data_IF_567350143487
#
_entry.id   IF_567350143487
#
_cell.length_a   1.000
_cell.length_b   1.000
_cell.length_c   1.000
_cell.angle_alpha   90.00
_cell.angle_beta   90.00
_cell.angle_gamma   90.00
#
_symmetry.space_group_name_H-M   'P 1'
#
loop_
_entity.id
_entity.type
_entity.pdbx_description
1 polymer ?
#
# COMPACT_ATOMS: atom_id res chain seq x y z
N UNK A 1 -4.38 23.50 -24.53
CA UNK A 1 -2.84 23.15 -24.33
C UNK A 1 -2.76 23.08 -23.31
N UNK A 2 -1.96 21.43 -22.42
CA UNK A 2 -1.95 21.18 -21.81
C UNK A 2 -0.86 21.35 -20.81
N UNK A 3 -1.29 22.12 -19.78
CA UNK A 3 -0.46 22.63 -18.94
C UNK A 3 -0.11 21.57 -17.78
N UNK A 4 0.27 20.21 -18.32
CA UNK A 4 0.86 19.57 -16.87
C UNK A 4 1.82 19.69 -16.67
N UNK A 5 2.99 20.05 -17.25
CA UNK A 5 4.69 20.16 -16.55
C UNK A 5 4.12 21.61 -15.43
N UNK A 6 3.27 22.18 -15.64
CA UNK A 6 3.25 23.44 -14.67
C UNK A 6 2.51 22.83 -13.57
N UNK A 7 1.69 22.15 -13.84
CA UNK A 7 0.79 21.64 -12.77
C UNK A 7 1.39 20.48 -11.56
N UNK A 8 2.29 19.80 -12.69
CA UNK A 8 3.55 18.79 -11.40
C UNK A 8 4.49 19.59 -10.79
N UNK A 9 4.69 20.12 -11.71
CA UNK A 9 5.73 21.75 -10.63
C UNK A 9 4.65 22.33 -9.45
N UNK A 10 3.64 23.00 -9.73
CA UNK A 10 3.02 23.19 -8.69
C UNK A 10 2.25 21.93 -7.70
N UNK A 11 2.33 20.97 -7.91
CA UNK A 11 2.22 19.74 -7.19
C UNK A 11 3.43 19.48 -6.22
N UNK A 12 4.85 19.29 -7.40
CA UNK A 12 6.11 19.37 -6.49
C UNK A 12 5.97 20.39 -5.38
N UNK A 13 6.17 21.48 -5.73
CA UNK A 13 5.87 22.72 -4.50
C UNK A 13 5.26 22.23 -3.14
N UNK A 14 3.89 22.10 -3.51
CA UNK A 14 3.00 22.12 -2.18
C UNK A 14 3.40 20.22 -1.78
N UNK A 15 4.12 19.67 -1.64
CA UNK A 15 4.39 18.51 -1.57
C UNK A 15 5.88 18.49 -0.96
N UNK A 16 6.68 19.60 -1.11
CA UNK A 16 7.69 19.94 -0.17
C UNK A 16 7.64 21.52 0.90
N UNK A 17 6.26 21.49 1.05
CA UNK A 17 5.86 23.00 1.96
C UNK A 17 4.57 22.12 2.58
N UNK A 18 4.14 21.15 2.82
CA UNK A 18 2.86 20.55 3.24
C UNK A 18 2.75 20.98 4.81
N UNK A 19 4.05 20.81 5.58
CA UNK A 19 4.19 21.30 7.06
C UNK A 19 4.37 22.85 7.26
N UNK A 20 3.72 23.61 5.87
CA UNK A 20 4.01 24.81 6.19
C UNK A 20 2.64 25.39 6.02
N UNK A 21 2.20 26.99 6.33
CA UNK A 21 0.70 27.77 5.41
C UNK A 21 1.45 27.68 4.08
N UNK A 22 0.59 27.46 3.14
CA UNK A 22 0.26 27.64 1.82
C UNK A 22 -0.60 28.60 1.73
N UNK A 23 -0.23 29.57 0.91
CA UNK A 23 -1.02 30.02 0.17
C UNK A 23 -1.23 29.70 -1.62
N UNK A 24 -2.60 30.24 -1.98
CA UNK A 24 -2.56 30.35 -3.56
C UNK A 24 -2.12 31.06 -3.86
N UNK A 25 -1.47 32.03 -4.14
CA UNK A 25 -1.29 33.21 -4.17
C UNK A 25 0.30 32.69 -4.48
N UNK A 26 0.66 31.57 -3.25
CA UNK A 26 2.65 31.38 -3.35
C UNK A 26 2.74 29.76 -4.42
N UNK A 27 1.79 29.71 -4.35
CA UNK A 27 1.62 27.79 -5.51
C UNK A 27 1.25 28.62 -6.64
N UNK A 28 0.81 29.91 -7.20
CA UNK A 28 0.55 30.24 -8.43
C UNK A 28 1.62 30.68 -8.89
N UNK A 29 2.23 31.42 -8.20
CA UNK A 29 3.27 32.25 -8.11
C UNK A 29 4.75 31.46 -8.56
N UNK A 30 4.79 30.32 -7.97
CA UNK A 30 6.09 28.97 -8.25
C UNK A 30 5.87 28.46 -9.39
N UNK A 31 4.56 28.59 -10.24
CA UNK A 31 4.40 28.44 -11.69
C UNK A 31 4.34 29.09 -12.33
N UNK A 32 4.21 30.62 -12.31
CA UNK A 32 4.12 31.41 -13.14
C UNK A 32 2.80 32.01 -14.36
N UNK A 33 1.66 32.00 -12.98
CA UNK A 33 0.37 31.95 -13.27
C UNK A 33 -0.28 32.95 -12.05
N UNK A 34 -1.34 33.41 -12.51
CA UNK A 34 -2.06 33.97 -11.93
C UNK A 34 -3.13 33.34 -10.79
N UNK A 35 -3.21 33.96 -9.83
CA UNK A 35 -4.38 33.48 -8.73
C UNK A 35 -5.44 31.99 -9.53
N UNK A 36 -6.22 33.42 -10.11
CA UNK A 36 -7.75 32.37 -10.57
C UNK A 36 -7.51 31.71 -11.72
N UNK A 37 -6.40 31.78 -12.48
CA UNK A 37 -6.34 30.95 -13.65
C UNK A 37 -5.16 29.72 -13.25
N UNK A 38 -4.87 29.76 -12.22
CA UNK A 38 -4.02 28.37 -11.53
C UNK A 38 -5.02 27.57 -11.10
N UNK A 39 -6.14 28.48 -10.20
CA UNK A 39 -7.08 27.59 -9.65
C UNK A 39 -7.60 27.13 -10.29
N UNK A 40 -8.42 27.39 -11.75
CA UNK A 40 -9.43 27.05 -13.01
C UNK A 40 -8.79 25.80 -13.61
N UNK A 41 -7.18 25.76 -13.20
CA UNK A 41 -6.78 24.81 -14.76
C UNK A 41 -6.34 23.47 -13.35
N UNK A 42 -5.98 23.66 -12.35
CA UNK A 42 -5.16 22.87 -11.19
C UNK A 42 -6.27 22.06 -11.12
N UNK A 43 -8.22 22.63 -11.09
CA UNK A 43 -9.02 21.80 -10.97
C UNK A 43 -9.55 20.81 -12.18
N UNK A 44 -9.09 21.80 -13.11
CA UNK A 44 -9.57 21.29 -14.66
C UNK A 44 -8.43 19.57 -14.52
N UNK A 45 -7.26 19.69 -14.46
CA UNK A 45 -6.38 18.81 -14.48
C UNK A 45 -6.15 17.91 -13.56
N UNK A 46 -6.76 18.10 -12.11
CA UNK A 46 -6.46 17.23 -11.15
C UNK A 46 -7.90 16.78 -10.57
N UNK A 47 -8.80 17.22 -10.98
CA UNK A 47 -9.75 17.22 -10.59
C UNK A 47 -10.53 17.08 -9.61
N UNK A 48 -9.84 17.85 -8.36
CA UNK A 48 -9.86 18.73 -7.46
C UNK A 48 -9.53 20.09 -7.35
N UNK A 49 -9.78 20.80 -5.96
CA UNK A 49 -9.24 22.39 -5.79
C UNK A 49 -8.26 22.26 -4.73
N UNK A 50 -7.18 23.14 -5.34
CA UNK A 50 -5.97 23.14 -4.85
C UNK A 50 -5.75 22.64 -3.01
N UNK A 51 -7.19 23.63 -2.34
CA UNK A 51 -6.88 23.25 -0.95
C UNK A 51 -7.69 21.83 -0.45
N UNK A 52 -8.69 21.26 -1.35
CA UNK A 52 -8.42 19.94 -1.05
C UNK A 52 -7.52 18.71 -1.42
N UNK A 53 -6.30 19.19 -2.50
CA UNK A 53 -5.51 18.45 -2.68
C UNK A 53 -4.64 18.66 -0.80
N UNK A 54 -4.64 19.32 -1.13
CA UNK A 54 -3.18 20.10 0.09
C UNK A 54 -3.99 19.57 1.43
N UNK A 55 -5.57 19.63 1.88
CA UNK A 55 -6.13 18.83 2.97
C UNK A 55 -5.85 17.30 2.85
N UNK A 56 -5.85 16.53 2.00
CA UNK A 56 -6.05 15.48 1.74
C UNK A 56 -4.66 14.60 2.16
N UNK A 57 -3.17 15.59 1.60
CA UNK A 57 -2.07 15.52 1.87
C UNK A 57 -1.50 15.67 2.93
N UNK A 58 -1.84 17.02 3.48
CA UNK A 58 -1.50 16.77 4.85
C UNK A 58 -2.56 15.85 5.88
N UNK A 59 -3.67 15.49 5.37
CA UNK A 59 -4.11 14.18 6.33
C UNK A 59 -3.37 12.52 6.02
N UNK A 60 -2.99 12.25 4.57
CA UNK A 60 -2.48 11.29 4.64
C UNK A 60 -1.21 11.18 5.48
N UNK A 61 -0.08 12.30 4.94
CA UNK A 61 0.93 12.56 6.09
C UNK A 61 0.73 12.17 7.49
N UNK A 62 -0.30 12.95 8.01
CA UNK A 62 -1.02 12.66 9.56
C UNK A 62 -1.26 11.08 9.78
N UNK A 63 -1.87 10.20 8.97
CA UNK A 63 -1.97 8.91 8.87
C UNK A 63 -1.02 8.20 8.98
N UNK A 64 0.24 8.43 8.27
CA UNK A 64 1.30 8.08 8.24
C UNK A 64 2.17 8.16 9.33
N UNK A 65 2.17 9.13 10.41
CA UNK A 65 2.68 9.80 11.29
C UNK A 65 2.08 8.88 13.07
N UNK A 66 0.78 8.72 12.40
CA UNK A 66 0.05 7.77 13.49
C UNK A 66 0.22 6.44 13.45
N UNK A 67 0.63 5.96 12.22
CA UNK A 67 1.10 4.74 11.99
C UNK A 67 2.48 4.20 12.54
N UNK A 68 3.35 5.26 12.34
CA UNK A 68 4.87 4.69 12.47
C UNK A 68 5.71 5.39 14.16
N UNK A 69 4.49 5.80 14.50
CA UNK A 69 5.09 6.72 15.90
C UNK A 69 3.94 7.19 16.74
N UNK A 70 4.50 7.38 18.09
CA UNK A 70 3.52 7.55 19.06
C UNK A 70 3.39 9.10 19.43
N UNK A 71 4.05 10.07 18.77
CA UNK A 71 3.63 11.12 18.48
C UNK A 71 2.36 12.06 18.99
N UNK A 72 1.95 12.78 19.75
CA UNK A 72 0.62 13.22 20.21
C UNK A 72 -0.22 13.95 19.28
N UNK A 73 -1.76 13.62 18.89
CA UNK A 73 -2.51 13.82 18.24
C UNK A 73 -2.29 15.66 17.86
N UNK A 74 -2.39 16.42 18.84
CA UNK A 74 -2.07 17.70 18.73
C UNK A 74 -0.18 17.89 17.88
N UNK A 75 0.36 17.24 18.35
CA UNK A 75 1.68 17.39 17.58
C UNK A 75 1.29 17.23 15.98
N UNK A 76 0.75 16.08 15.91
CA UNK A 76 0.46 16.26 14.12
C UNK A 76 -0.46 16.60 13.40
N UNK A 77 -1.47 17.55 14.24
CA UNK A 77 -2.08 18.54 13.85
C UNK A 77 -1.77 19.47 13.78
N UNK A 78 -0.19 19.91 14.42
CA UNK A 78 0.09 21.21 14.35
C UNK A 78 1.38 21.21 13.00
N UNK A 79 1.87 20.13 12.78
CA UNK A 79 3.24 19.86 12.18
C UNK A 79 2.04 19.66 10.64
N UNK A 80 1.29 19.31 10.60
CA UNK A 80 0.50 19.74 9.24
C UNK A 80 -0.82 20.95 9.32
N UNK A 81 -0.29 21.87 9.69
CA UNK A 81 -1.04 23.20 9.60
C UNK A 81 -2.17 23.14 9.67
N UNK A 82 -3.09 21.86 10.94
CA UNK A 82 -4.45 21.98 11.46
C UNK A 82 -5.07 23.26 12.27
N UNK A 83 -5.61 24.22 12.10
CA UNK A 83 -5.83 24.97 13.36
C UNK A 83 -5.72 24.37 14.82
N UNK A 84 -6.54 22.92 15.22
CA UNK A 84 -6.71 22.37 16.30
C UNK A 84 -6.78 21.07 16.33
N UNK A 85 -6.48 20.23 17.57
CA UNK A 85 -6.54 18.59 17.22
C UNK A 85 -8.28 18.07 16.98
N UNK A 86 -9.26 19.14 17.09
CA UNK A 86 -10.57 18.50 16.88
C UNK A 86 -10.63 18.98 15.46
N UNK A 87 -9.87 20.14 14.68
CA UNK A 87 -10.07 20.03 13.20
C UNK A 87 -9.29 19.32 12.47
N UNK A 88 -8.39 18.72 12.74
CA UNK A 88 -7.62 17.58 12.54
C UNK A 88 -8.25 16.14 12.34
N UNK A 89 -9.02 15.96 13.76
CA UNK A 89 -10.34 14.89 14.28
C UNK A 89 -10.86 14.64 13.48
N UNK A 90 -11.61 16.26 12.91
CA UNK A 90 -13.21 15.90 12.34
C UNK A 90 -12.49 15.42 10.89
N UNK A 91 -11.42 16.63 10.43
CA UNK A 91 -11.16 16.28 9.02
C UNK A 91 -10.81 14.77 8.36
N UNK A 92 -9.67 14.22 9.52
CA UNK A 92 -9.49 12.82 9.65
C UNK A 92 -10.49 11.95 9.56
N UNK A 93 -11.07 12.10 10.20
CA UNK A 93 -12.76 11.02 10.47
C UNK A 93 -13.28 10.77 9.11
N UNK A 94 -13.72 12.30 8.14
CA UNK A 94 -14.18 11.95 6.73
C UNK A 94 -13.81 11.05 6.42
N UNK A 95 -12.14 10.84 5.78
CA UNK A 95 -11.55 10.53 4.90
C UNK A 95 -11.27 9.29 5.29
N UNK A 96 -10.80 9.03 6.83
CA UNK A 96 -10.30 7.54 7.06
C UNK A 96 -11.38 6.48 8.13
N UNK A 97 -12.95 7.28 8.23
CA UNK A 97 -13.83 7.14 9.27
C UNK A 97 -13.97 6.54 10.38
N UNK A 98 -12.26 6.71 10.69
CA UNK A 98 -11.77 6.95 11.87
C UNK A 98 -11.45 8.02 12.80
N UNK A 99 -11.27 7.86 14.31
CA UNK A 99 -10.56 9.48 14.49
C UNK A 99 -9.55 9.04 14.70
N UNK A 100 -8.21 10.19 14.66
CA UNK A 100 -7.02 9.47 15.01
C UNK A 100 -6.68 8.41 15.46
N UNK A 101 -6.93 8.34 17.28
CA UNK A 101 -6.45 7.64 18.12
C UNK A 101 -7.43 6.12 17.96
N UNK A 102 -8.01 6.13 17.69
CA UNK A 102 -8.46 4.75 16.90
C UNK A 102 -8.26 4.08 16.10
N UNK A 103 -8.08 5.10 15.21
CA UNK A 103 -7.05 4.88 13.93
C UNK A 103 -5.65 4.02 13.72
N UNK A 104 -5.16 4.63 15.24
CA UNK A 104 -3.80 4.68 15.30
C UNK A 104 -4.07 3.29 16.24
N UNK A 105 -4.70 3.04 17.06
CA UNK A 105 -5.18 1.66 17.65
C UNK A 105 -5.48 0.46 17.29
N UNK A 106 -6.44 0.92 15.72
CA UNK A 106 -6.78 -0.36 15.02
C UNK A 106 -5.34 -0.31 14.70
N UNK A 107 -4.77 0.06 14.00
CA UNK A 107 -3.35 -0.11 13.11
C UNK A 107 -2.49 -0.54 14.15
N UNK A 108 -1.66 -0.56 15.31
CA UNK A 108 -1.14 -0.87 16.30
C UNK A 108 -1.73 -2.20 16.79
N UNK A 109 -3.19 -2.37 16.51
CA UNK A 109 -3.78 -4.00 17.14
C UNK A 109 -3.74 -4.22 15.82
N UNK A 110 -3.77 -4.33 14.74
CA UNK A 110 -3.40 -4.90 13.55
C UNK A 110 -2.02 -5.27 13.23
N UNK A 111 -0.97 -4.50 13.55
CA UNK A 111 0.08 -5.04 14.17
C UNK A 111 0.84 -5.78 15.04
N UNK A 112 -0.43 -5.46 16.36
CA UNK A 112 -0.13 -6.00 17.76
C UNK A 112 -1.65 -6.56 17.83
N UNK A 113 -1.58 -7.76 17.04
CA UNK A 113 -2.55 -8.80 17.15
C UNK A 113 -2.77 -8.90 18.64
N UNK A 114 -4.03 -8.30 18.92
CA UNK A 114 -4.85 -8.05 20.17
C UNK A 114 -5.32 -9.60 21.02
N UNK A 115 -4.17 -9.71 21.67
CA UNK A 115 -4.64 -11.24 22.51
C UNK A 115 -2.76 -11.89 23.21
N UNK A 116 -3.16 -12.06 24.14
CA UNK A 116 -1.91 -12.34 24.81
C UNK A 116 -1.60 -13.87 24.17
N UNK A 117 -0.30 -13.24 23.10
CA UNK A 117 0.68 -14.57 23.24
C UNK A 117 1.84 -14.65 23.50
N UNK A 118 1.68 -15.37 24.02
CA UNK A 118 3.41 -15.71 24.59
C UNK A 118 4.18 -16.51 23.18
N UNK A 119 4.44 -15.54 22.63
CA UNK A 119 5.72 -16.05 20.94
C UNK A 119 5.65 -14.68 20.21
N UNK A 120 6.18 -13.88 20.69
CA UNK A 120 6.59 -12.30 19.80
C UNK A 120 7.93 -13.18 18.77
N UNK A 121 8.08 -14.00 17.96
CA UNK A 121 9.14 -14.55 16.84
C UNK A 121 8.94 -12.32 16.18
N UNK A 122 9.67 -11.85 16.47
CA UNK A 122 9.75 -10.36 16.00
C UNK A 122 10.90 -11.01 14.41
N UNK A 123 9.99 -10.66 13.55
CA UNK A 123 11.01 -10.59 12.26
C UNK A 123 10.91 -9.05 12.07
N UNK A 124 12.86 -8.67 12.59
CA UNK A 124 12.97 -7.55 12.57
C UNK A 124 12.66 -6.69 10.93
N UNK A 125 12.11 -5.92 10.89
CA UNK A 125 11.74 -4.43 9.74
C UNK A 125 10.11 -5.22 9.03
N UNK A 126 9.62 -6.82 9.04
CA UNK A 126 8.30 -7.47 8.53
C UNK A 126 7.66 -6.62 9.56
N UNK A 127 6.21 -6.62 9.11
CA UNK A 127 5.08 -6.47 9.36
C UNK A 127 3.93 -8.13 9.49
N UNK A 128 4.06 -8.36 10.92
CA UNK A 128 2.57 -9.53 10.60
C UNK A 128 1.14 -8.98 10.38
N UNK A 129 0.16 -9.48 9.52
CA UNK A 129 -0.86 -8.76 9.53
C UNK A 129 -2.51 -9.40 8.56
N UNK A 130 -3.14 -9.04 8.32
CA UNK A 130 -4.30 -9.45 7.56
C UNK A 130 -5.42 -9.11 8.05
N UNK A 131 -6.18 -10.23 6.81
CA UNK A 131 -7.68 -9.65 7.79
C UNK A 131 -8.41 -10.62 8.77
N UNK A 132 -7.41 -11.63 9.07
CA UNK A 132 -7.86 -12.77 10.10
C UNK A 132 -6.24 -12.70 10.77
N UNK A 133 -5.60 -12.64 11.35
CA UNK A 133 -3.83 -12.73 11.80
C UNK A 133 -4.19 -13.50 12.95
N UNK A 134 -5.22 -13.60 13.63
CA UNK A 134 -5.31 -14.22 14.96
C UNK A 134 -5.64 -15.89 14.45
N UNK A 135 -6.04 -15.76 13.24
CA UNK A 135 -6.10 -16.99 12.84
C UNK A 135 -4.69 -18.06 12.88
N UNK A 136 -3.76 -17.94 12.38
CA UNK A 136 -2.62 -17.61 11.75
C UNK A 136 -1.08 -17.81 13.06
N UNK A 137 -0.40 -18.55 13.14
CA UNK A 137 0.92 -18.59 13.44
C UNK A 137 1.51 -18.20 12.50
N UNK A 138 2.41 -16.81 12.82
CA UNK A 138 3.34 -16.43 11.94
C UNK A 138 4.79 -15.83 12.53
N UNK A 139 5.58 -16.34 12.25
CA UNK A 139 7.16 -15.77 12.54
C UNK A 139 8.27 -16.70 12.00
N UNK A 140 9.20 -16.50 12.29
CA UNK A 140 10.86 -17.52 11.95
C UNK A 140 10.22 -19.09 12.22
N UNK A 141 10.79 -19.96 11.33
CA UNK A 141 10.82 -21.82 11.54
C UNK A 141 12.53 -21.55 11.39
N UNK A 142 13.37 -22.50 12.51
CA UNK A 142 14.58 -22.38 12.67
C UNK A 142 15.04 -23.75 11.95
N UNK A 143 14.78 -24.58 11.46
CA UNK A 143 14.28 -26.41 11.57
C UNK A 143 13.82 -26.50 9.62
N UNK A 144 13.09 -25.36 9.23
CA UNK A 144 12.43 -25.51 7.92
C UNK A 144 13.33 -24.12 7.14
N UNK A 145 13.98 -24.79 6.32
CA UNK A 145 14.35 -23.52 4.99
C UNK A 145 15.46 -23.86 3.93
N UNK A 146 15.42 -23.24 3.07
CA UNK A 146 16.14 -23.46 1.77
C UNK A 146 17.86 -23.35 1.89
N UNK A 147 18.09 -22.43 2.00
CA UNK A 147 19.45 -21.91 2.04
C UNK A 147 20.00 -21.42 3.27
N UNK A 148 19.17 -20.67 3.75
CA UNK A 148 19.96 -20.28 5.05
C UNK A 148 19.51 -21.15 6.57
N UNK A 149 19.42 -20.35 7.48
CA UNK A 149 19.61 -20.91 9.01
C UNK A 149 18.03 -20.99 9.47
N UNK A 150 17.30 -20.18 8.56
CA UNK A 150 15.65 -19.82 9.04
C UNK A 150 15.30 -19.70 7.91
N UNK A 151 13.79 -19.79 8.20
CA UNK A 151 12.74 -19.00 6.70
C UNK A 151 11.69 -18.25 7.62
N UNK A 152 10.98 -17.39 7.04
CA UNK A 152 9.47 -16.58 7.43
C UNK A 152 8.37 -17.93 7.07
N UNK A 153 7.57 -17.78 8.69
CA UNK A 153 6.48 -19.35 8.12
C UNK A 153 5.33 -18.43 8.66
N UNK A 154 3.84 -18.80 7.89
CA UNK A 154 2.73 -18.35 8.74
C UNK A 154 2.15 -20.08 8.67
N UNK A 155 1.56 -20.55 9.55
CA UNK A 155 0.65 -21.49 9.79
C UNK A 155 -0.80 -21.31 10.53
N UNK A 156 -1.70 -22.07 10.15
CA UNK A 156 -2.87 -21.48 10.29
C UNK A 156 -3.28 -22.48 11.65
N UNK A 157 -3.53 -22.24 12.64
CA UNK A 157 -4.35 -22.12 13.80
C UNK A 157 -5.44 -22.18 14.69
N UNK A 158 -6.45 -22.28 13.28
CA UNK A 158 -7.86 -22.17 13.59
C UNK A 158 -8.52 -23.68 12.70
N UNK A 159 -9.58 -23.99 13.24
CA UNK A 159 -10.36 -25.01 11.92
C UNK A 159 -11.22 -24.63 11.23
N UNK A 160 -11.32 -23.31 11.43
CA UNK A 160 -12.79 -22.20 10.32
C UNK A 160 -12.28 -21.31 9.11
N UNK A 161 -12.47 -20.89 8.63
CA UNK A 161 -12.31 -19.83 7.86
C UNK A 161 -13.85 -19.56 7.12
N UNK A 162 -13.55 -17.96 7.07
CA UNK A 162 -15.10 -17.18 6.18
C UNK A 162 -14.09 -16.62 5.21
N UNK A 163 -15.01 -16.62 4.23
CA UNK A 163 -14.81 -15.99 2.48
C UNK A 163 -12.51 -15.72 2.66
N UNK A 164 -12.29 -14.72 2.21
CA UNK A 164 -11.25 -13.75 2.24
C UNK A 164 -10.21 -13.85 3.29
N UNK A 165 -10.09 -14.75 4.45
CA UNK A 165 -9.52 -14.65 5.47
C UNK A 165 -8.16 -15.11 5.74
N UNK A 166 -7.35 -14.42 5.90
CA UNK A 166 -5.93 -14.69 5.45
C UNK A 166 -4.98 -14.08 6.47
N UNK A 167 -3.96 -14.75 6.75
CA UNK A 167 -2.71 -13.69 7.21
C UNK A 167 -1.48 -13.57 6.65
N UNK A 168 -0.70 -12.55 6.58
CA UNK A 168 0.49 -12.29 5.92
C UNK A 168 1.67 -11.63 6.77
N UNK A 169 2.83 -11.95 6.22
CA UNK A 169 3.93 -11.08 6.39
C UNK A 169 5.00 -10.11 5.57
N UNK A 170 5.20 -9.38 5.65
CA UNK A 170 4.87 -8.02 5.08
C UNK A 170 6.03 -6.81 4.93
N UNK A 171 6.54 -6.71 4.34
CA UNK A 171 7.17 -5.34 4.40
C UNK A 171 6.86 -3.98 3.59
N UNK A 172 6.98 -2.99 4.22
CA UNK A 172 6.01 -1.74 3.35
C UNK A 172 7.35 -0.48 3.59
N UNK A 173 7.96 0.08 2.26
CA UNK A 173 8.65 1.29 1.77
C UNK A 173 8.54 2.14 0.85
N UNK A 174 9.37 3.20 0.56
CA UNK A 174 8.61 4.02 -0.11
C UNK A 174 8.96 3.70 -1.72
N UNK A 175 8.48 4.03 -2.62
CA UNK A 175 8.39 4.12 -4.09
C UNK A 175 9.41 5.44 -4.56
N UNK A 176 9.88 6.01 -3.99
CA UNK A 176 11.13 7.15 -4.53
C UNK A 176 11.95 6.82 -5.37
N UNK A 177 12.43 5.75 -4.92
CA UNK A 177 13.69 5.11 -5.84
C UNK A 177 13.06 4.46 -7.41
N UNK A 178 12.11 4.01 -6.89
CA UNK A 178 11.96 3.29 -8.05
C UNK A 178 10.48 3.38 -9.30
N UNK A 179 9.87 4.84 -8.81
CA UNK A 179 9.43 5.61 -9.89
C UNK A 179 9.87 5.31 -11.62
N UNK A 180 8.82 4.92 -12.02
CA UNK A 180 9.12 4.74 -13.66
C UNK A 180 9.80 3.60 -13.96
N UNK A 181 9.96 2.73 -12.94
CA UNK A 181 11.10 1.42 -12.84
C UNK A 181 10.07 -0.22 -12.98
N UNK A 182 10.41 -1.22 -13.25
CA UNK A 182 10.09 -2.20 -13.39
C UNK A 182 11.15 -2.81 -12.22
N UNK A 183 10.18 -3.12 -11.24
CA UNK A 183 10.73 -4.01 -10.23
C UNK A 183 10.24 -5.77 -9.72
N UNK A 184 10.92 -6.20 -9.18
CA UNK A 184 10.62 -7.82 -9.06
C UNK A 184 10.78 -8.25 -7.73
N UNK A 185 9.67 -8.33 -6.47
CA UNK A 185 9.61 -9.20 -5.52
C UNK A 185 9.63 -10.90 -6.10
N UNK A 186 10.60 -11.42 -5.17
CA UNK A 186 10.92 -13.08 -5.02
C UNK A 186 11.12 -13.62 -4.28
N UNK A 187 11.38 -14.92 -3.95
CA UNK A 187 11.44 -16.11 -2.76
C UNK A 187 11.14 -17.27 -3.14
N UNK A 188 11.61 -18.31 -2.12
CA UNK A 188 11.83 -19.67 -2.34
C UNK A 188 10.44 -19.74 -1.66
N UNK A 189 9.07 -20.15 -1.75
CA UNK A 189 8.25 -21.07 -1.26
C UNK A 189 8.46 -22.29 -1.19
N UNK A 190 7.70 -23.02 0.32
CA UNK A 190 7.57 -24.50 0.36
C UNK A 190 6.21 -24.32 1.12
N UNK A 191 5.32 -25.55 0.27
CA UNK A 191 4.04 -25.30 1.22
C UNK A 191 3.76 -26.51 1.85
N UNK A 192 2.77 -26.86 3.00
CA UNK A 192 2.12 -28.17 3.27
C UNK A 192 1.21 -27.86 3.68
N UNK A 193 0.19 -29.14 3.46
CA UNK A 193 -1.55 -29.30 3.51
C UNK A 193 -2.26 -27.86 3.18
N UNK A 194 -2.10 -26.87 2.32
CA UNK A 194 -2.51 -25.76 2.02
C UNK A 194 -3.88 -26.22 1.23
N UNK A 195 -4.86 -25.96 1.85
CA UNK A 195 -6.38 -26.81 1.58
C UNK A 195 -7.18 -24.93 0.86
N UNK A 196 -6.41 -23.65 1.17
CA UNK A 196 -7.79 -22.47 0.68
C UNK A 196 -6.03 -22.14 -0.71
N UNK A 197 -5.28 -21.33 -0.55
CA UNK A 197 -3.74 -20.93 -1.30
C UNK A 197 -2.83 -20.17 -0.25
N UNK A 198 -1.88 -19.81 -0.58
CA UNK A 198 -0.80 -18.68 -0.67
C UNK A 198 -0.09 -18.28 -1.91
N UNK A 199 0.92 -17.38 -1.61
CA UNK A 199 1.32 -16.49 -2.36
C UNK A 199 2.33 -15.60 -2.73
N UNK A 200 3.26 -15.21 -3.03
CA UNK A 200 4.12 -13.90 -2.58
C UNK A 200 2.98 -12.68 -3.33
N UNK A 201 3.16 -11.35 -2.92
CA UNK A 201 2.09 -10.84 -3.06
C UNK A 201 3.41 -9.05 -3.17
N UNK A 202 2.91 -8.28 -4.46
CA UNK A 202 3.60 -6.83 -4.07
C UNK A 202 2.22 -6.11 -4.75
N UNK A 203 2.07 -4.93 -3.86
CA UNK A 203 1.30 -3.97 -3.73
C UNK A 203 1.75 -2.73 -4.08
N UNK A 204 1.27 -1.95 -5.16
CA UNK A 204 2.33 -0.32 -5.59
C UNK A 204 0.65 0.38 -5.09
N UNK A 205 1.27 1.63 -4.02
CA UNK A 205 -0.03 2.51 -3.71
C UNK A 205 0.31 3.77 -3.68
N UNK A 206 -0.57 4.68 -4.59
CA UNK A 206 -0.39 5.88 -4.40
C UNK A 206 -0.29 6.76 -2.89
N UNK A 207 -0.24 8.22 -2.88
CA UNK A 207 -0.05 8.62 -1.87
C UNK A 207 -1.35 9.00 -0.88
N UNK A 208 -2.33 8.24 -1.71
CA UNK A 208 -3.89 8.82 -1.00
C UNK A 208 -4.23 7.72 -0.85
N UNK A 209 -3.40 6.34 -0.90
CA UNK A 209 -3.88 5.21 -0.53
C UNK A 209 -4.74 4.26 -1.71
N UNK A 210 -4.69 4.77 -2.64
CA UNK A 210 -5.35 4.10 -3.72
C UNK A 210 -4.30 3.00 -4.35
N UNK A 211 -4.32 1.75 -4.24
CA UNK A 211 -3.45 0.90 -5.12
C UNK A 211 -3.75 0.85 -6.91
N UNK A 212 -2.55 1.46 -6.98
CA UNK A 212 -2.14 1.30 -8.49
C UNK A 212 -1.89 0.50 -9.14
N UNK A 213 -1.11 -0.40 -8.38
CA UNK A 213 -0.64 -2.35 -9.03
C UNK A 213 -1.18 -2.90 -7.94
N UNK A 214 -1.40 -3.83 -8.56
CA UNK A 214 -1.49 -5.31 -7.39
C UNK A 214 -0.99 -6.97 -8.01
N UNK A 215 -0.58 -7.54 -7.68
CA UNK A 215 -0.27 -8.52 -7.85
C UNK A 215 0.04 -9.45 -6.40
N UNK A 216 -0.87 -10.44 -6.12
CA UNK A 216 -1.15 -11.07 -5.18
C UNK A 216 -0.82 -12.58 -5.64
N UNK A 217 -0.64 -12.86 -6.79
CA UNK A 217 -0.33 -14.71 -7.08
C UNK A 217 -2.23 -14.88 -6.94
N UNK A 218 -3.09 -14.74 -6.95
CA UNK A 218 -4.71 -15.01 -6.94
C UNK A 218 -4.92 -15.85 -8.09
N UNK A 219 -4.40 -15.70 -9.74
CA UNK A 219 -4.42 -16.26 -10.64
C UNK A 219 -3.80 -17.49 -10.84
N UNK A 220 -2.38 -17.60 -10.27
CA UNK A 220 -1.47 -18.61 -9.91
C UNK A 220 -1.45 -19.42 -8.79
N UNK A 221 -2.08 -19.71 -7.94
CA UNK A 221 -2.46 -19.57 -6.31
C UNK A 221 -1.13 -20.81 -6.33
N UNK A 222 -0.69 -20.77 -5.13
CA UNK A 222 0.10 -21.91 -4.45
C UNK A 222 -0.19 -22.40 -3.22
N UNK A 223 -1.01 -24.13 -3.63
CA UNK A 223 -1.87 -24.80 -3.05
C UNK A 223 -0.92 -26.29 -2.47
N UNK A 224 -2.09 -27.11 -2.02
CA UNK A 224 -1.86 -28.36 -1.25
C UNK A 224 -0.08 -28.67 -0.76
N UNK A 225 0.22 -29.45 -1.16
CA UNK A 225 1.84 -29.60 -0.47
C UNK A 225 3.14 -29.62 -1.57
N UNK A 226 4.18 -28.66 -1.77
CA UNK A 226 5.10 -28.53 -2.51
C UNK A 226 6.35 -28.41 -1.79
N UNK A 227 7.20 -28.43 -2.47
CA UNK A 227 9.46 -28.57 -2.47
C UNK A 227 9.38 -26.85 -2.25
N UNK A 228 10.72 -26.60 -1.81
CA UNK A 228 10.81 -25.24 -2.32
C UNK A 228 11.08 -25.13 -3.97
N UNK A 229 10.17 -24.16 -4.20
CA UNK A 229 10.15 -23.57 -5.78
C UNK A 229 10.23 -22.03 -5.43
N UNK A 230 11.38 -21.68 -6.56
CA UNK A 230 11.13 -20.03 -6.93
C UNK A 230 9.88 -19.18 -7.56
N UNK A 231 9.47 -17.86 -6.83
CA UNK A 231 7.68 -17.44 -7.55
C UNK A 231 8.46 -16.23 -7.10
N UNK A 232 8.01 -15.29 -8.19
CA UNK A 232 7.92 -13.56 -8.27
C UNK A 232 6.90 -13.15 -8.59
N UNK A 233 6.87 -12.06 -8.24
CA UNK A 233 5.91 -10.58 -8.34
C UNK A 233 6.79 -10.00 -9.35
N UNK A 234 6.31 -9.39 -10.22
CA UNK A 234 6.61 -8.09 -11.59
C UNK A 234 6.17 -7.25 -11.63
N UNK A 235 6.22 -5.81 -11.14
CA UNK A 235 5.32 -4.66 -11.37
C UNK A 235 5.94 -3.57 -11.96
N UNK A 236 5.41 -2.63 -12.94
CA UNK A 236 5.99 -1.73 -12.99
C UNK A 236 5.35 -0.62 -11.77
N UNK A 237 6.18 0.25 -11.51
CA UNK A 237 6.26 1.34 -10.29
C UNK A 237 5.66 2.62 -11.24
N UNK A 238 4.50 3.23 -11.40
CA UNK A 238 3.85 4.28 -12.01
C UNK A 238 4.40 5.77 -11.20
N UNK A 239 4.74 6.46 -11.99
CA UNK A 239 5.07 8.04 -11.70
C UNK A 239 4.57 8.59 -10.17
N UNK A 240 2.94 8.44 -10.24
CA UNK A 240 2.65 8.68 -9.24
C UNK A 240 2.58 7.95 -7.32
N UNK A 241 3.37 6.58 -7.80
CA UNK A 241 3.60 5.90 -7.04
C UNK A 241 4.08 6.45 -5.60
N UNK A 242 3.71 5.86 -4.27
CA UNK A 242 4.65 6.48 -2.99
C UNK A 242 4.97 5.45 -2.16
N UNK A 243 4.33 4.31 -2.00
CA UNK A 243 4.29 3.12 -1.50
C UNK A 243 4.46 2.09 -2.43
N UNK A 244 5.71 0.82 -1.71
CA UNK A 244 5.64 -0.06 -2.71
C UNK A 244 5.23 -1.15 -0.77
N UNK A 245 4.17 -2.18 -0.83
CA UNK A 245 4.51 -3.09 -0.38
C UNK A 245 4.64 -4.80 -1.08
N UNK A 246 5.06 -5.61 -0.22
CA UNK A 246 5.52 -6.78 -0.70
C UNK A 246 5.47 -7.86 0.88
N UNK A 247 4.91 -9.33 0.39
CA UNK A 247 4.72 -10.14 1.45
C UNK A 247 4.35 -11.76 0.97
N UNK A 248 4.27 -12.38 2.20
CA UNK A 248 3.22 -13.69 1.58
C UNK A 248 2.19 -13.53 2.41
N UNK A 249 1.38 -14.37 1.69
CA UNK A 249 -0.21 -14.58 2.58
C UNK A 249 -0.27 -16.03 2.62
N UNK A 250 -0.89 -16.76 3.54
CA UNK A 250 -1.53 -17.55 3.44
C UNK A 250 -3.51 -17.21 3.66
N UNK A 251 -4.48 -17.91 3.12
CA UNK A 251 -5.42 -17.78 2.63
C UNK A 251 -6.21 -19.63 3.31
N UNK A 252 -6.68 -19.49 4.15
CA UNK A 252 -7.30 -20.85 4.53
C UNK A 252 -6.25 -21.90 5.01
N UNK A 253 -6.42 -22.90 5.32
CA UNK A 253 -6.14 -24.21 5.88
C UNK A 253 -4.29 -24.26 5.51
N UNK A 254 -3.33 -24.51 6.29
CA UNK A 254 -2.18 -25.24 5.89
C UNK A 254 -0.94 -24.52 6.52
N UNK A 255 0.60 -24.52 6.27
CA UNK A 255 1.56 -24.03 6.34
C UNK A 255 2.57 -23.53 5.53
N UNK A 256 2.78 -22.78 4.86
CA UNK A 256 3.74 -21.96 4.15
C UNK A 256 4.70 -21.15 4.30
N UNK A 257 6.38 -21.38 3.84
CA UNK A 257 7.29 -20.98 4.39
C UNK A 257 7.76 -20.22 3.11
N UNK A 258 8.60 -18.91 3.58
CA UNK A 258 9.91 -18.42 2.46
C UNK A 258 10.81 -17.97 2.88
N UNK A 259 11.95 -18.50 2.45
CA UNK A 259 13.06 -17.93 2.28
C UNK A 259 13.89 -17.01 0.83
N UNK A 260 14.70 -16.81 1.54
CA UNK A 260 15.90 -16.38 0.43
C UNK A 260 14.80 -14.99 -0.69
N UNK A 261 14.11 -14.48 0.46
CA UNK A 261 13.22 -12.99 -0.03
C UNK A 261 14.51 -12.45 -1.00
N UNK A 262 14.41 -11.41 -2.13
CA UNK A 262 14.16 -10.98 -2.72
C UNK A 262 14.16 -9.74 -3.49
N UNK A 263 14.27 -8.39 -3.55
CA UNK A 263 13.36 -7.30 -4.05
C UNK A 263 14.84 -6.66 -4.95
N UNK A 264 14.34 -6.47 -6.59
CA UNK A 264 15.45 -5.55 -7.37
C UNK A 264 14.62 -4.87 -8.48
N UNK A 265 15.41 -4.02 -9.03
CA UNK A 265 14.94 -3.32 -10.33
C UNK A 265 15.19 -4.32 -11.48
N UNK A 266 14.76 -4.81 -12.28
CA UNK A 266 14.62 -5.41 -13.47
C UNK A 266 14.22 -4.84 -14.85
N UNK A 267 15.02 -5.38 -16.01
CA UNK A 267 14.77 -5.25 -17.16
C UNK A 267 13.35 -5.01 -17.49
N UNK A 268 12.72 -4.06 -18.55
CA UNK A 268 11.42 -4.35 -19.60
C UNK A 268 11.49 -4.95 -20.45
N UNK A 269 12.05 -6.48 -20.31
CA UNK A 269 12.37 -7.38 -21.35
C UNK A 269 11.56 -8.04 -19.94
N UNK A 270 11.58 -8.44 -19.17
CA UNK A 270 10.89 -9.15 -18.50
C UNK A 270 9.52 -8.96 -18.46
N UNK A 271 8.49 -9.93 -18.39
CA UNK A 271 7.32 -9.57 -18.12
C UNK A 271 6.49 -9.13 -16.93
N UNK A 272 5.75 -8.38 -17.04
CA UNK A 272 4.93 -7.95 -15.49
C UNK A 272 4.11 -9.21 -15.51
N UNK A 273 3.95 -9.31 -13.89
CA UNK A 273 2.76 -10.55 -13.09
C UNK A 273 1.35 -9.78 -12.97
N UNK A 274 1.08 -8.83 -13.07
CA UNK A 274 -0.02 -8.36 -12.89
C UNK A 274 -1.02 -8.48 -13.99
N UNK A 275 -2.37 -8.78 -12.91
CA UNK A 275 -3.32 -9.47 -13.93
C UNK A 275 -3.82 -8.32 -14.59
N UNK A 276 -3.56 -8.02 -15.88
CA UNK A 276 -4.42 -7.21 -16.98
C UNK A 276 -5.30 -7.97 -17.27
N UNK A 277 -6.66 -7.30 -16.74
CA UNK A 277 -8.45 -7.49 -17.25
C UNK A 277 -8.07 -6.85 -19.04
N UNK A 278 -7.73 -7.65 -19.77
CA UNK A 278 -7.89 -7.55 -21.25
C UNK A 278 -9.34 -7.51 -21.44
N UNK A 279 -10.28 -6.64 -20.85
CA UNK A 279 -11.19 -6.14 -21.22
C UNK A 279 -11.41 -4.96 -22.02
N UNK A 280 -11.45 -5.54 -23.68
CA UNK A 280 -11.69 -4.72 -24.90
C UNK A 280 -12.91 -3.96 -24.49
N UNK A 281 -12.59 -2.41 -23.26
CA UNK A 281 -13.52 -1.69 -23.69
C UNK A 281 -13.53 -1.06 -25.04
N UNK A 282 -14.76 -0.89 -25.00
CA UNK A 282 -14.72 0.02 -26.39
C UNK A 282 -13.96 1.52 -26.74
N UNK A 283 -13.25 2.11 -27.28
CA UNK A 283 -12.69 3.40 -27.42
C UNK A 283 -13.65 4.49 -27.55
N UNK A 284 -15.12 4.14 -27.43
CA UNK A 284 -15.94 5.16 -27.85
C UNK A 284 -17.21 4.48 -27.67
N UNK A 285 -18.32 5.75 -26.24
CA UNK A 285 -19.79 5.24 -26.09
C UNK A 285 -19.97 4.74 -27.07
N UNK A 286 -20.60 3.40 -27.09
CA UNK A 286 -21.84 2.74 -28.02
C UNK A 286 -23.45 2.87 -27.80
N UNK A 287 -24.41 2.55 -28.77
CA UNK A 287 -25.85 2.72 -28.69
C UNK A 287 -26.35 3.76 -27.49
N UNK A 288 -25.86 4.95 -27.54
CA UNK A 288 -26.41 6.08 -26.86
C UNK A 288 -27.83 6.52 -27.10
N UNK A 289 -27.80 5.98 -27.89
CA UNK A 289 -30.19 6.23 -28.70
C UNK A 289 -30.45 4.95 -27.82
N UNK A 290 -30.14 3.93 -27.20
CA UNK A 290 -30.62 2.68 -26.69
C UNK A 290 -31.71 1.88 -28.12
N UNK A 291 -31.27 2.50 -29.24
CA UNK A 291 -31.99 1.60 -30.59
C UNK A 291 -31.67 0.05 -30.72
N UNK A 292 -30.94 -0.48 -30.42
CA UNK A 292 -29.84 -1.50 -30.90
C UNK A 292 -29.99 -2.23 -29.85
#
# INVERSE_FOLDING_TARGET
MTHRKEIQEALNYIERNLCRELSLDDIASAVGFSKFYFHRIFQKETGMSVFDYIRKRRLAGGALLLRTTDMPILDIAVIFCFESQEAFTRAFKSVYHLPPGRYRSAIKNLVIGGGNMENKTEIKNWIITGTAPGKYRMGVDNKVYNTATRSATIKSIAEEWEGDEFGTIMQQFSASKFLGKRVRFSGFVKTQDVAGWCGLWMRIDSAFSETLKLDNMQNRPITGTTQWNHYSCVLDVPENAAILNIGILLSGKGQVWLDNAGFQEVDHRIPTTDFKVDEVFSDHPQNLSFEE
#
